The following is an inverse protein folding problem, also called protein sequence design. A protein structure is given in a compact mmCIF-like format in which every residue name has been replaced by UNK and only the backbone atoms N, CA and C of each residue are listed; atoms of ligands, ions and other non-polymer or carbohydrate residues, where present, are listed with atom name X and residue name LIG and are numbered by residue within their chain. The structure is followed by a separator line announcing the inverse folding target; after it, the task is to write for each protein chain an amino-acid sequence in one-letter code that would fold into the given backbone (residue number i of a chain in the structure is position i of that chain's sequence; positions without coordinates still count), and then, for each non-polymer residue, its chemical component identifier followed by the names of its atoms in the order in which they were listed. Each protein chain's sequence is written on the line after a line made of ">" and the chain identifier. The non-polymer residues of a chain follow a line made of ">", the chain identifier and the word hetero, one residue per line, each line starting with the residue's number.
data_IF_452033614298
#
_entry.id   IF_452033614298
#
_cell.length_a   1.000
_cell.length_b   1.000
_cell.length_c   1.000
_cell.angle_alpha   90.00
_cell.angle_beta   90.00
_cell.angle_gamma   90.00
#
_symmetry.space_group_name_H-M   'P 1'
#
loop_
_entity.id
_entity.type
_entity.pdbx_description
1 polymer ?
#
# COMPACT_ATOMS: atom_id res chain seq x y z
N UNK A 1 -32.56 -33.50 -34.69
CA UNK A 1 -30.84 -33.98 -35.10
C UNK A 1 -30.55 -33.70 -33.29
N UNK A 2 -30.23 -34.47 -32.66
CA UNK A 2 -29.99 -34.80 -31.15
C UNK A 2 -28.34 -33.80 -31.40
N UNK A 3 -28.40 -33.30 -30.50
CA UNK A 3 -27.11 -32.27 -30.07
C UNK A 3 -26.89 -33.56 -29.21
N UNK A 4 -25.52 -34.32 -29.78
CA UNK A 4 -24.95 -34.64 -28.86
C UNK A 4 -24.11 -34.05 -27.75
N UNK A 5 -24.29 -34.68 -26.52
CA UNK A 5 -23.81 -33.97 -25.16
C UNK A 5 -22.23 -35.07 -25.22
N UNK A 6 -21.60 -33.59 -25.59
CA UNK A 6 -19.92 -34.23 -25.13
C UNK A 6 -19.66 -33.91 -23.66
N UNK A 7 -19.18 -34.74 -23.01
CA UNK A 7 -19.53 -34.92 -21.71
C UNK A 7 -17.68 -34.25 -21.64
N UNK A 8 -18.18 -33.46 -20.75
CA UNK A 8 -17.50 -32.46 -19.95
C UNK A 8 -16.15 -33.30 -19.52
N UNK A 9 -14.46 -33.15 -20.45
CA UNK A 9 -13.59 -34.11 -19.34
C UNK A 9 -13.11 -33.27 -17.85
N UNK A 10 -13.33 -33.59 -17.03
CA UNK A 10 -12.58 -32.83 -15.95
C UNK A 10 -11.68 -33.07 -15.12
N UNK A 11 -10.40 -32.08 -15.04
CA UNK A 11 -9.13 -32.46 -14.51
C UNK A 11 -8.62 -31.79 -12.94
N UNK A 12 -7.49 -32.06 -12.53
CA UNK A 12 -7.61 -31.29 -10.76
C UNK A 12 -6.00 -30.72 -11.18
N UNK A 13 -5.65 -29.60 -10.55
CA UNK A 13 -4.39 -29.09 -10.39
C UNK A 13 -4.15 -28.59 -9.04
N UNK A 14 -2.99 -28.39 -8.72
CA UNK A 14 -2.43 -27.77 -7.83
C UNK A 14 -1.49 -26.69 -8.37
N UNK A 15 -1.60 -25.30 -7.48
CA UNK A 15 -0.92 -24.49 -7.86
C UNK A 15 -0.03 -24.21 -6.50
N UNK A 16 1.34 -24.20 -6.75
CA UNK A 16 2.92 -24.00 -5.49
C UNK A 16 2.48 -22.55 -5.69
N UNK A 17 3.19 -22.24 -4.28
CA UNK A 17 3.74 -20.70 -3.92
C UNK A 17 5.21 -20.50 -5.00
N UNK A 18 5.40 -20.85 -5.59
CA UNK A 18 6.54 -20.81 -6.67
C UNK A 18 6.07 -20.35 -8.05
N UNK A 19 4.50 -20.44 -8.08
CA UNK A 19 4.29 -20.32 -9.49
C UNK A 19 4.32 -21.52 -10.49
N UNK A 20 4.27 -23.22 -9.93
CA UNK A 20 4.25 -23.82 -10.47
C UNK A 20 2.72 -24.55 -10.82
N UNK A 21 2.07 -24.76 -11.85
CA UNK A 21 1.00 -25.55 -12.13
C UNK A 21 1.39 -27.16 -12.52
N UNK A 22 0.59 -27.70 -11.02
CA UNK A 22 0.82 -29.16 -11.36
C UNK A 22 -0.67 -30.04 -11.57
N UNK A 23 -0.27 -30.85 -12.23
CA UNK A 23 -1.29 -32.00 -12.84
C UNK A 23 -0.61 -33.17 -12.00
N UNK A 24 -1.61 -34.03 -11.12
CA UNK A 24 -0.88 -35.39 -11.14
C UNK A 24 0.03 -35.55 -10.45
N UNK A 25 0.79 -34.24 -9.79
CA UNK A 25 2.01 -34.02 -9.35
C UNK A 25 3.04 -34.09 -10.32
N UNK A 26 2.86 -33.75 -11.21
CA UNK A 26 3.95 -33.60 -12.46
C UNK A 26 3.47 -32.17 -13.25
N UNK A 27 4.99 -31.28 -13.33
CA UNK A 27 4.55 -29.62 -13.25
C UNK A 27 3.96 -29.71 -15.03
N UNK A 28 3.19 -28.63 -15.10
CA UNK A 28 2.70 -28.49 -16.55
C UNK A 28 3.73 -27.32 -17.35
N UNK A 29 4.14 -27.59 -18.04
CA UNK A 29 4.71 -27.16 -18.57
C UNK A 29 4.57 -26.34 -19.69
N UNK A 30 3.25 -26.73 -20.52
CA UNK A 30 3.06 -26.17 -22.02
C UNK A 30 2.52 -24.90 -21.76
N UNK A 31 3.24 -23.79 -22.71
CA UNK A 31 3.29 -22.28 -21.51
C UNK A 31 1.97 -21.79 -22.87
N UNK A 32 1.10 -22.29 -23.48
CA UNK A 32 -0.49 -22.50 -24.38
C UNK A 32 -1.40 -23.01 -23.31
N UNK A 33 -0.82 -23.91 -23.00
CA UNK A 33 -2.52 -24.20 -21.86
C UNK A 33 -2.23 -22.90 -20.81
N UNK A 34 -1.21 -22.81 -20.41
CA UNK A 34 -0.76 -22.74 -18.99
C UNK A 34 -1.62 -20.83 -19.22
N UNK A 35 -1.54 -19.73 -20.73
CA UNK A 35 -1.83 -18.92 -20.69
C UNK A 35 -3.69 -19.15 -20.74
N UNK A 36 -4.24 -20.18 -21.61
CA UNK A 36 -6.11 -20.79 -21.42
C UNK A 36 -6.07 -20.50 -19.89
N UNK A 37 -5.45 -21.75 -19.18
CA UNK A 37 -6.37 -21.78 -18.22
C UNK A 37 -5.85 -21.00 -17.01
N UNK A 38 -5.28 -19.64 -17.22
CA UNK A 38 -4.86 -18.86 -16.23
C UNK A 38 -5.91 -17.33 -16.64
N UNK A 39 -5.85 -17.29 -18.32
CA UNK A 39 -6.85 -16.84 -18.69
C UNK A 39 -8.64 -16.63 -18.44
N UNK A 40 -8.48 -17.80 -17.96
CA UNK A 40 -9.87 -18.67 -17.79
C UNK A 40 -10.24 -18.79 -16.35
N UNK A 41 -9.48 -18.58 -15.46
CA UNK A 41 -9.59 -19.16 -13.95
C UNK A 41 -10.14 -17.84 -13.14
N UNK A 42 -11.13 -18.99 -12.51
CA UNK A 42 -12.14 -17.84 -11.83
C UNK A 42 -12.64 -18.57 -10.61
N UNK A 43 -13.36 -17.74 -9.83
CA UNK A 43 -14.02 -18.57 -8.70
C UNK A 43 -14.58 -20.07 -9.10
N UNK A 44 -14.62 -21.03 -8.14
CA UNK A 44 -15.88 -22.17 -8.26
C UNK A 44 -17.11 -21.85 -7.79
N UNK A 45 -17.75 -21.94 -8.10
CA UNK A 45 -19.41 -21.41 -8.17
C UNK A 45 -20.38 -22.78 -8.86
N UNK A 46 -19.74 -23.78 -9.41
CA UNK A 46 -20.34 -25.07 -10.20
C UNK A 46 -21.24 -25.54 -9.47
N UNK A 47 -20.80 -25.82 -7.77
CA UNK A 47 -21.47 -26.82 -7.16
C UNK A 47 -20.49 -27.96 -7.16
N UNK A 48 -19.65 -27.95 -7.92
CA UNK A 48 -18.77 -29.53 -7.70
C UNK A 48 -17.83 -29.31 -7.25
N UNK A 49 -16.65 -30.11 -6.58
CA UNK A 49 -16.08 -30.38 -6.22
C UNK A 49 -15.74 -29.34 -5.40
N UNK A 50 -16.31 -28.92 -4.21
CA UNK A 50 -15.95 -27.89 -3.51
C UNK A 50 -14.69 -27.58 -2.55
N UNK A 51 -13.76 -29.02 -2.22
CA UNK A 51 -12.68 -28.60 -1.94
C UNK A 51 -11.58 -27.45 -2.71
N UNK A 52 -11.96 -27.53 -4.42
CA UNK A 52 -11.23 -26.17 -5.03
C UNK A 52 -12.12 -24.99 -5.59
N UNK A 53 -11.31 -24.31 -4.70
CA UNK A 53 -11.67 -22.77 -4.50
C UNK A 53 -12.19 -22.38 -5.93
N UNK A 54 -11.43 -22.70 -7.19
CA UNK A 54 -11.45 -22.22 -8.71
C UNK A 54 -11.01 -23.31 -9.32
N UNK A 55 -12.18 -22.50 -10.51
CA UNK A 55 -12.05 -23.53 -12.00
C UNK A 55 -11.40 -22.85 -13.12
N UNK A 56 -10.94 -22.78 -14.38
CA UNK A 56 -10.82 -23.11 -15.45
C UNK A 56 -11.54 -23.88 -16.68
N UNK A 57 -12.76 -23.15 -17.20
CA UNK A 57 -13.09 -24.15 -18.31
C UNK A 57 -12.16 -24.02 -19.68
N UNK A 58 -11.46 -24.67 -20.09
CA UNK A 58 -10.70 -24.83 -20.87
C UNK A 58 -11.44 -25.78 -22.23
N UNK A 59 -12.40 -24.90 -23.27
CA UNK A 59 -12.59 -25.86 -24.04
C UNK A 59 -13.96 -26.78 -23.62
N UNK A 60 -13.74 -28.29 -23.92
CA UNK A 60 -14.40 -29.43 -23.90
C UNK A 60 -14.30 -30.01 -21.95
N UNK A 61 -13.08 -28.80 -21.23
CA UNK A 61 -12.80 -29.90 -20.38
C UNK A 61 -12.55 -28.48 -19.30
N UNK A 62 -13.18 -28.91 -17.95
CA UNK A 62 -13.10 -28.37 -16.22
C UNK A 62 -11.98 -28.62 -15.68
N UNK A 63 -10.78 -27.81 -15.48
CA UNK A 63 -9.86 -27.83 -14.76
C UNK A 63 -10.33 -27.20 -13.30
N UNK A 64 -9.68 -27.55 -12.48
CA UNK A 64 -10.09 -27.46 -10.65
C UNK A 64 -9.16 -27.09 -10.27
N UNK A 65 -8.43 -25.57 -9.44
CA UNK A 65 -7.89 -25.32 -8.97
C UNK A 65 -7.42 -25.36 -7.51
N UNK A 66 -6.69 -25.81 -6.73
CA UNK A 66 -6.55 -25.79 -4.99
C UNK A 66 -5.10 -25.07 -5.51
N UNK A 67 -5.00 -23.53 -5.12
CA UNK A 67 -3.87 -23.09 -4.58
C UNK A 67 -3.42 -23.70 -3.32
N UNK A 68 -1.61 -23.30 -2.88
CA UNK A 68 -1.25 -23.22 -1.68
C UNK A 68 -1.58 -22.38 -1.31
N UNK A 69 -1.67 -21.13 -1.81
CA UNK A 69 -1.76 -19.84 -1.12
C UNK A 69 -3.08 -19.08 -1.54
N UNK A 70 -2.16 -18.80 -3.20
CA UNK A 70 -2.81 -17.71 -3.97
C UNK A 70 -3.62 -18.15 -5.26
N UNK A 71 -4.51 -17.83 -5.80
CA UNK A 71 -4.62 -18.63 -7.28
C UNK A 71 -3.87 -17.76 -8.38
N UNK A 72 -3.37 -17.03 -7.98
CA UNK A 72 -2.08 -16.19 -9.08
C UNK A 72 -1.06 -16.24 -7.63
N UNK A 73 0.41 -16.85 -9.07
CA UNK A 73 1.26 -16.18 -8.59
C UNK A 73 2.30 -15.69 -9.69
N UNK A 74 2.71 -14.43 -9.11
CA UNK A 74 3.63 -13.65 -9.79
C UNK A 74 5.01 -13.50 -10.13
N UNK A 75 5.45 -14.84 -11.27
CA UNK A 75 6.92 -15.23 -11.45
C UNK A 75 7.89 -14.09 -11.98
N UNK A 76 7.56 -13.25 -12.67
CA UNK A 76 7.91 -12.53 -13.74
C UNK A 76 7.32 -11.12 -13.46
N UNK A 77 8.55 -10.33 -13.74
CA UNK A 77 8.29 -8.52 -13.71
C UNK A 77 9.53 -8.05 -14.68
N UNK A 78 8.86 -7.28 -15.38
CA UNK A 78 9.58 -6.61 -16.54
C UNK A 78 9.64 -4.79 -16.10
N UNK A 79 9.17 -4.50 -15.25
CA UNK A 79 9.69 -3.01 -14.86
C UNK A 79 8.23 -2.14 -14.73
N UNK A 80 7.36 -2.67 -15.92
CA UNK A 80 5.86 -2.08 -15.61
C UNK A 80 4.42 -2.79 -15.61
N UNK A 81 5.02 -4.36 -15.61
CA UNK A 81 4.05 -5.82 -15.40
C UNK A 81 3.90 -6.63 -14.93
N UNK A 82 3.86 -7.19 -13.96
CA UNK A 82 3.79 -8.29 -13.13
C UNK A 82 2.75 -9.69 -13.86
N UNK A 83 3.30 -10.68 -14.45
CA UNK A 83 2.96 -12.03 -15.20
C UNK A 83 3.13 -13.40 -14.37
N UNK A 84 1.69 -14.27 -14.36
CA UNK A 84 1.52 -14.75 -13.61
C UNK A 84 1.02 -15.86 -14.57
N UNK A 85 1.23 -15.92 -15.61
CA UNK A 85 1.37 -16.98 -17.09
C UNK A 85 2.59 -16.49 -18.08
N UNK A 86 2.94 -17.10 -19.30
CA UNK A 86 3.93 -16.69 -19.99
C UNK A 86 3.48 -15.14 -20.86
N UNK A 87 2.06 -14.94 -21.13
CA UNK A 87 1.81 -14.08 -21.81
C UNK A 87 0.38 -13.46 -20.47
N UNK A 88 0.09 -13.88 -19.84
CA UNK A 88 -0.80 -13.19 -18.96
C UNK A 88 -0.33 -12.24 -17.80
N UNK A 89 -0.24 -11.34 -17.77
CA UNK A 89 -0.27 -10.15 -16.84
C UNK A 89 -1.25 -8.85 -16.40
N UNK A 90 -1.02 -8.48 -15.17
CA UNK A 90 -1.15 -7.03 -14.76
C UNK A 90 -0.59 -5.77 -15.10
N UNK A 91 -1.07 -4.66 -14.61
CA UNK A 91 -0.13 -3.50 -14.78
C UNK A 91 0.63 -3.46 -13.31
N UNK A 92 1.69 -3.20 -12.72
CA UNK A 92 1.96 -3.49 -11.52
C UNK A 92 1.67 -1.61 -11.16
N UNK A 93 1.10 -1.73 -9.34
CA UNK A 93 0.22 -0.48 -8.62
C UNK A 93 1.06 -0.51 -7.55
N UNK A 94 2.04 0.15 -7.35
CA UNK A 94 2.52 0.45 -5.98
C UNK A 94 1.41 0.16 -4.62
N UNK A 95 0.02 1.04 -5.53
CA UNK A 95 -1.02 1.03 -4.09
C UNK A 95 -1.67 0.13 -4.06
N UNK A 96 -1.64 -1.19 -4.68
CA UNK A 96 -2.19 -2.12 -4.98
C UNK A 96 -1.37 -3.51 -4.30
N UNK A 97 -0.02 -3.22 -3.73
CA UNK A 97 0.62 -4.37 -3.21
C UNK A 97 0.15 -4.11 -1.53
N UNK A 98 0.25 -5.29 -0.97
CA UNK A 98 0.15 -5.51 0.40
C UNK A 98 1.10 -7.05 1.17
N UNK A 99 1.40 -7.08 2.21
CA UNK A 99 1.84 -8.15 2.74
C UNK A 99 1.78 -8.79 3.82
N UNK A 100 1.56 -10.24 3.73
CA UNK A 100 1.53 -11.13 5.05
C UNK A 100 2.99 -11.82 5.43
N UNK A 101 3.00 -12.17 6.42
CA UNK A 101 3.99 -13.40 7.12
C UNK A 101 5.42 -12.60 6.27
N UNK A 102 5.69 -11.63 5.87
CA UNK A 102 6.81 -11.37 4.86
C UNK A 102 6.92 -11.63 3.67
N UNK A 103 5.99 -12.23 2.81
CA UNK A 103 4.97 -12.59 0.79
C UNK A 103 4.56 -11.37 1.00
N UNK A 104 5.03 -10.59 -0.34
CA UNK A 104 4.03 -10.04 -0.89
C UNK A 104 3.13 -10.21 -1.83
N UNK A 105 2.39 -9.66 -2.09
CA UNK A 105 0.65 -9.36 -2.72
C UNK A 105 0.63 -8.40 -4.02
N UNK A 106 -0.19 -8.45 -4.87
CA UNK A 106 -0.47 -7.66 -5.80
C UNK A 106 -1.91 -8.45 -6.00
N UNK A 107 -2.79 -7.21 -6.34
CA UNK A 107 -4.21 -7.35 -7.12
C UNK A 107 -3.80 -8.16 -8.39
N UNK A 108 -4.64 -9.32 -8.47
CA UNK A 108 -4.71 -10.05 -9.48
C UNK A 108 -6.23 -10.10 -10.51
N UNK A 109 -6.72 -10.59 -11.48
CA UNK A 109 -8.05 -10.36 -12.00
C UNK A 109 -8.69 -11.25 -11.04
N UNK A 110 -9.90 -10.65 -11.42
CA UNK A 110 -11.24 -10.91 -10.60
C UNK A 110 -11.36 -10.74 -8.89
N UNK A 111 -10.52 -9.16 -9.02
CA UNK A 111 -10.28 -8.78 -7.34
C UNK A 111 -9.56 -10.39 -6.57
N UNK A 112 -8.74 -10.64 -7.15
CA UNK A 112 -7.92 -11.77 -5.95
C UNK A 112 -6.96 -11.22 -5.80
N UNK A 113 -6.37 -11.96 -4.76
CA UNK A 113 -4.93 -11.83 -4.81
C UNK A 113 -4.10 -12.49 -5.75
N UNK A 114 -2.54 -12.02 -5.93
CA UNK A 114 -1.91 -12.27 -6.22
C UNK A 114 -0.56 -12.47 -5.43
N UNK A 115 0.21 -13.69 -5.28
CA UNK A 115 0.98 -13.92 -4.93
C UNK A 115 2.66 -13.59 -5.41
N UNK A 116 3.46 -12.61 -4.94
CA UNK A 116 4.75 -12.45 -5.51
C UNK A 116 6.10 -13.31 -5.32
N UNK A 117 7.05 -14.05 -6.48
CA UNK A 117 7.45 -14.90 -6.24
C UNK A 117 8.62 -14.10 -5.65
N UNK A 118 9.68 -15.09 -5.13
CA UNK A 118 11.43 -14.57 -4.87
C UNK A 118 11.81 -14.38 -6.09
N UNK A 119 11.80 -14.84 -6.89
CA UNK A 119 12.31 -14.20 -7.98
C UNK A 119 11.67 -12.45 -8.29
N UNK A 120 10.07 -12.45 -8.65
CA UNK A 120 9.66 -11.03 -8.38
C UNK A 120 10.49 -10.31 -7.21
N UNK A 121 10.47 -10.82 -5.73
CA UNK A 121 10.74 -10.28 -4.41
C UNK A 121 12.13 -9.64 -4.96
N UNK A 122 13.46 -10.15 -5.34
CA UNK A 122 14.11 -9.78 -5.35
C UNK A 122 14.44 -8.57 -6.38
N UNK A 123 13.59 -8.52 -7.41
CA UNK A 123 13.58 -7.28 -8.64
C UNK A 123 13.29 -6.27 -7.58
N UNK A 124 12.23 -6.23 -6.86
CA UNK A 124 11.51 -5.34 -5.96
C UNK A 124 12.32 -4.53 -4.62
N UNK A 125 12.82 -5.53 -3.79
CA UNK A 125 13.60 -5.35 -3.04
C UNK A 125 14.81 -3.94 -3.05
N UNK A 126 15.37 -3.57 -3.69
CA UNK A 126 16.00 -2.34 -3.81
C UNK A 126 15.12 -1.39 -4.17
N UNK A 127 13.57 -1.50 -4.23
CA UNK A 127 12.82 0.10 -4.47
C UNK A 127 12.10 -0.17 -3.15
N UNK A 128 11.94 -1.34 -1.68
CA UNK A 128 11.61 -1.71 -0.29
C UNK A 128 12.30 -0.55 0.19
N UNK A 129 12.05 -0.11 1.50
CA UNK A 129 11.76 0.43 2.64
C UNK A 129 11.26 0.01 3.81
N UNK A 130 11.60 -0.05 4.72
CA UNK A 130 10.85 0.14 6.33
C UNK A 130 9.92 1.63 6.69
N UNK A 131 8.94 1.09 6.91
CA UNK A 131 8.23 2.21 7.24
C UNK A 131 7.37 1.67 8.01
N UNK A 132 7.79 1.86 9.35
CA UNK A 132 7.22 1.45 10.70
C UNK A 132 7.22 0.30 11.21
N UNK A 133 6.23 0.16 11.46
CA UNK A 133 6.14 -1.54 11.22
C UNK A 133 6.04 -2.20 9.78
N UNK A 134 5.04 -1.50 8.78
CA UNK A 134 4.97 -1.54 7.61
C UNK A 134 6.38 -1.27 6.89
N UNK A 135 5.82 -1.44 5.14
CA UNK A 135 7.14 -1.35 4.32
C UNK A 135 6.07 0.11 3.22
N UNK A 136 7.02 0.48 2.65
CA UNK A 136 6.67 1.20 1.56
C UNK A 136 7.69 1.26 0.32
N UNK A 137 7.37 1.37 -1.22
CA UNK A 137 8.06 1.19 -2.49
C UNK A 137 8.27 2.95 -2.86
N UNK A 138 9.22 3.08 -2.82
CA UNK A 138 9.71 4.24 -4.22
C UNK A 138 9.33 3.37 -5.13
N UNK A 139 8.12 4.10 -6.20
CA UNK A 139 8.53 3.76 -7.61
C UNK A 139 8.50 5.37 -8.24
N UNK A 140 9.06 5.03 -9.46
CA UNK A 140 9.14 6.46 -10.56
C UNK A 140 8.98 7.61 -9.63
N UNK A 141 10.03 7.73 -8.34
CA UNK A 141 10.15 8.52 -7.35
C UNK A 141 8.68 9.05 -6.64
N UNK A 142 7.93 8.14 -6.61
CA UNK A 142 6.54 7.89 -5.74
C UNK A 142 6.72 7.09 -4.88
N UNK A 143 6.78 7.86 -3.38
CA UNK A 143 6.53 6.71 -2.07
C UNK A 143 5.16 6.46 -2.02
N UNK A 144 5.17 4.99 -2.12
CA UNK A 144 4.04 4.33 -1.71
C UNK A 144 3.70 3.59 -0.28
N UNK A 145 3.20 3.46 0.40
CA UNK A 145 3.29 2.46 1.86
C UNK A 145 2.44 1.36 1.21
N UNK A 146 2.86 0.08 1.62
CA UNK A 146 2.45 -1.39 1.79
C UNK A 146 1.68 -1.74 3.05
N UNK A 147 0.74 -1.31 3.22
CA UNK A 147 0.07 -2.07 4.52
C UNK A 147 0.18 -3.83 4.42
N UNK A 148 -0.14 -4.56 5.73
CA UNK A 148 -0.57 -5.63 6.03
C UNK A 148 -1.82 -5.98 5.28
N UNK A 149 -1.75 -7.30 4.55
CA UNK A 149 -3.33 -7.56 3.96
C UNK A 149 -4.70 -7.36 4.65
N UNK A 150 -4.64 -7.48 5.63
CA UNK A 150 -5.36 -7.10 7.12
C UNK A 150 -5.02 -5.97 7.90
N UNK A 151 -5.32 -5.01 7.56
CA UNK A 151 -4.91 -3.74 9.02
C UNK A 151 -5.83 -3.86 9.93
N UNK A 152 -5.13 -3.77 11.27
CA UNK A 152 -5.98 -3.43 12.95
C UNK A 152 -7.17 -2.75 12.16
N UNK A 153 -8.10 -3.08 13.04
CA UNK A 153 -9.66 -2.01 12.87
C UNK A 153 -9.22 -0.60 13.41
N UNK A 154 -8.23 -0.48 14.77
CA UNK A 154 -8.32 0.72 15.03
C UNK A 154 -7.04 1.94 14.28
N UNK A 155 -6.63 0.66 13.05
CA UNK A 155 -5.59 1.78 12.42
C UNK A 155 -6.20 2.28 11.23
N UNK A 156 -5.80 3.49 10.52
CA UNK A 156 -6.93 3.97 9.72
C UNK A 156 -5.26 5.00 8.56
N UNK A 157 -5.21 3.72 7.42
CA UNK A 157 -4.63 4.70 6.65
C UNK A 157 -4.93 5.91 5.71
N UNK A 158 -4.15 6.78 6.15
CA UNK A 158 -4.37 7.99 5.80
C UNK A 158 -3.52 8.63 3.97
N UNK A 159 -4.42 8.27 3.05
CA UNK A 159 -3.61 8.39 2.08
C UNK A 159 -3.55 9.91 1.27
N UNK A 160 -2.73 10.77 0.75
CA UNK A 160 -3.00 11.95 -0.69
C UNK A 160 -4.07 11.48 -1.59
N UNK A 161 -5.04 12.12 -1.60
CA UNK A 161 -6.13 11.68 -2.09
C UNK A 161 -6.29 12.43 -3.81
N UNK A 162 -6.51 11.96 -4.57
CA UNK A 162 -6.68 12.42 -6.04
C UNK A 162 -7.53 14.06 -5.55
N UNK A 163 -6.79 14.83 -6.98
CA UNK A 163 -7.68 16.07 -6.83
C UNK A 163 -7.01 17.26 -5.67
N UNK A 164 -6.50 16.79 -4.95
CA UNK A 164 -5.55 17.24 -3.67
C UNK A 164 -4.54 18.15 -3.84
N UNK A 165 -4.37 19.39 -4.25
CA UNK A 165 -3.23 20.49 -4.02
C UNK A 165 -3.01 20.25 -3.37
N UNK A 166 -2.37 20.37 -1.94
CA UNK A 166 -1.76 20.39 -0.96
C UNK A 166 -0.63 19.93 -1.39
N UNK A 167 0.49 21.20 -0.38
CA UNK A 167 2.11 20.84 -0.77
C UNK A 167 2.40 19.80 0.23
N UNK A 168 1.32 19.54 1.33
CA UNK A 168 2.14 18.29 2.12
C UNK A 168 1.65 16.81 2.25
N UNK A 169 0.64 16.54 1.41
CA UNK A 169 -0.36 15.57 1.05
C UNK A 169 -1.34 15.43 -0.41
N UNK A 170 -0.76 16.42 -0.83
CA UNK A 170 -2.21 16.57 -2.49
C UNK A 170 -1.15 15.17 -3.21
N UNK A 171 -1.97 14.47 -3.73
CA UNK A 171 -1.55 13.76 -5.13
C UNK A 171 -0.98 14.27 -6.52
N UNK A 172 -1.30 15.50 -6.59
CA UNK A 172 -1.65 15.88 -8.09
C UNK A 172 -1.07 17.02 -7.96
N UNK A 173 -0.78 17.62 -6.66
CA UNK A 173 0.35 18.51 -6.83
C UNK A 173 1.78 17.51 -6.96
N UNK A 174 2.66 17.88 -8.13
CA UNK A 174 3.71 17.93 -8.35
C UNK A 174 5.25 18.00 -7.61
N UNK A 175 4.49 19.69 -6.80
CA UNK A 175 5.99 19.69 -5.64
C UNK A 175 5.20 19.17 -4.00
N UNK A 176 4.62 18.28 -4.14
CA UNK A 176 3.89 17.52 -2.95
C UNK A 176 4.79 16.77 -2.23
N UNK A 177 4.89 16.73 -1.41
CA UNK A 177 5.74 15.87 -0.08
C UNK A 177 4.80 14.31 -0.18
N UNK A 178 3.30 14.37 -0.21
CA UNK A 178 2.55 13.26 -0.73
C UNK A 178 2.68 12.38 0.62
N UNK A 179 2.16 13.01 1.58
CA UNK A 179 2.48 12.36 2.97
C UNK A 179 1.30 11.63 3.27
N UNK A 180 1.91 10.15 3.28
CA UNK A 180 0.29 9.23 3.96
C UNK A 180 0.67 8.96 5.65
N UNK A 181 -0.27 9.12 5.84
CA UNK A 181 -0.57 8.79 7.44
C UNK A 181 -1.12 7.62 8.19
N UNK A 182 -0.64 7.00 9.16
CA UNK A 182 -1.39 5.72 10.32
C UNK A 182 -1.76 6.80 11.02
N UNK A 183 -3.12 6.72 11.18
CA UNK A 183 -3.55 7.52 12.15
C UNK A 183 -4.18 6.05 13.05
N UNK A 184 -3.99 6.15 14.17
CA UNK A 184 -4.55 4.89 15.30
C UNK A 184 -5.71 6.03 16.13
N UNK A 185 -6.51 5.06 16.28
CA UNK A 185 -7.79 5.89 16.34
C UNK A 185 -7.96 5.04 18.20
N UNK A 186 -7.21 4.16 18.50
CA UNK A 186 -7.00 4.21 20.17
C UNK A 186 -6.39 4.92 21.01
N UNK A 187 -5.05 5.60 20.45
CA UNK A 187 -4.52 6.07 20.91
C UNK A 187 -4.40 7.49 20.64
N UNK A 188 -5.16 8.20 19.38
CA UNK A 188 -5.53 9.13 18.75
C UNK A 188 -3.93 9.77 18.14
N UNK A 189 -2.93 9.13 17.72
CA UNK A 189 -1.99 9.45 17.48
C UNK A 189 -1.61 9.07 15.66
N UNK A 190 -0.91 10.06 15.19
CA UNK A 190 -0.36 9.92 13.49
C UNK A 190 0.92 9.54 13.39
N UNK A 191 1.14 8.84 12.61
CA UNK A 191 2.92 8.59 12.44
C UNK A 191 3.00 8.46 11.12
N UNK A 192 4.12 8.88 10.53
CA UNK A 192 4.59 8.96 8.85
C UNK A 192 6.03 8.72 8.81
N UNK A 193 6.58 7.96 7.70
CA UNK A 193 8.07 8.15 7.95
C UNK A 193 8.27 8.53 6.26
N UNK A 194 9.19 8.97 6.06
CA UNK A 194 9.54 9.70 4.41
C UNK A 194 11.53 9.91 4.08
N UNK A 195 11.68 9.69 3.49
CA UNK A 195 12.82 9.93 2.95
C UNK A 195 12.94 11.56 2.96
N UNK A 196 13.79 12.72 3.20
CA UNK A 196 13.58 13.89 2.85
C UNK A 196 14.20 14.46 1.65
N UNK A 197 13.46 15.26 0.84
CA UNK A 197 13.53 15.00 -0.75
C UNK A 197 14.19 16.10 -1.10
N UNK A 198 15.07 16.37 -2.19
CA UNK A 198 16.46 17.37 -2.34
C UNK A 198 15.47 18.62 -2.53
N UNK A 199 14.66 18.34 -3.05
CA UNK A 199 13.97 19.83 -3.48
C UNK A 199 12.81 20.16 -2.20
N UNK A 200 13.31 20.41 -0.94
CA UNK A 200 13.00 20.66 0.50
C UNK A 200 14.27 21.36 1.21
N UNK A 201 15.29 20.83 0.33
CA UNK A 201 16.41 21.93 0.77
C UNK A 201 16.58 23.57 0.91
N UNK A 202 17.06 23.70 2.57
CA UNK A 202 17.25 24.99 2.79
C UNK A 202 18.53 25.71 2.28
N UNK A 203 19.89 25.91 3.14
CA UNK A 203 21.23 25.83 3.31
C UNK A 203 21.76 24.66 3.80
N UNK A 204 23.10 24.11 3.65
CA UNK A 204 24.22 23.48 4.54
C UNK A 204 23.80 21.89 4.58
N UNK A 205 23.05 21.50 3.40
CA UNK A 205 22.70 20.40 2.74
C UNK A 205 21.35 19.71 4.17
N UNK A 206 20.39 20.59 4.66
CA UNK A 206 19.33 20.37 6.17
C UNK A 206 18.04 21.08 4.53
N UNK A 207 17.11 20.59 5.53
CA UNK A 207 15.70 20.60 5.11
C UNK A 207 15.41 22.06 5.45
N UNK A 208 14.73 22.85 4.67
CA UNK A 208 14.63 23.97 4.70
C UNK A 208 13.53 24.53 6.20
N UNK A 209 13.55 25.08 7.06
CA UNK A 209 12.76 25.40 8.18
C UNK A 209 11.41 25.45 7.78
N UNK A 210 10.84 26.40 6.30
CA UNK A 210 9.44 26.16 6.31
C UNK A 210 8.77 24.79 5.98
N UNK A 211 9.86 23.70 5.28
CA UNK A 211 9.37 22.51 5.11
C UNK A 211 8.93 21.72 6.26
N UNK A 212 10.16 21.73 7.42
CA UNK A 212 9.75 21.28 8.58
C UNK A 212 8.98 21.63 9.57
N UNK A 213 7.85 22.62 9.29
CA UNK A 213 6.90 23.18 9.60
C UNK A 213 6.18 23.14 8.47
N UNK A 214 5.14 22.77 7.69
CA UNK A 214 4.66 21.97 6.77
C UNK A 214 4.55 20.85 7.03
N UNK A 215 5.50 20.06 7.32
CA UNK A 215 5.69 18.41 7.67
C UNK A 215 4.79 18.62 9.76
N UNK A 216 5.16 19.50 10.38
CA UNK A 216 4.64 19.08 11.30
C UNK A 216 3.15 20.03 11.77
N UNK A 217 2.78 21.08 10.34
CA UNK A 217 1.17 21.18 10.48
C UNK A 217 0.53 20.06 9.68
N UNK A 218 1.21 19.77 8.57
CA UNK A 218 0.58 18.06 7.68
C UNK A 218 0.57 16.97 9.08
N UNK A 219 1.67 16.42 9.35
CA UNK A 219 0.98 15.28 10.76
C UNK A 219 -0.05 15.75 11.83
N UNK A 220 0.13 17.01 11.75
CA UNK A 220 -0.94 17.10 13.42
C UNK A 220 -2.01 17.30 12.72
N UNK A 221 -2.29 17.64 11.58
CA UNK A 221 -3.74 17.86 10.62
C UNK A 221 -4.39 16.46 10.23
N UNK A 222 -3.79 15.79 10.46
CA UNK A 222 -4.33 14.47 9.92
C UNK A 222 -4.44 13.63 11.12
N UNK A 223 -3.95 13.84 12.35
CA UNK A 223 -4.76 13.58 13.93
C UNK A 223 -6.10 13.85 13.55
N UNK A 224 -6.51 15.12 13.32
CA UNK A 224 -7.81 15.45 13.11
C UNK A 224 -8.49 14.92 11.56
N UNK A 225 -7.80 14.71 10.87
CA UNK A 225 -8.48 13.92 9.74
C UNK A 225 -8.69 13.10 10.26
N UNK A 226 -8.32 11.87 10.74
CA UNK A 226 -8.74 10.49 11.42
C UNK A 226 -9.90 9.85 12.35
N UNK A 227 -9.61 11.50 13.34
CA UNK A 227 -10.98 11.42 14.22
C UNK A 227 -12.23 12.55 13.25
N UNK A 228 -12.06 12.44 11.56
CA UNK A 228 -13.02 13.20 10.90
C UNK A 228 -13.23 14.40 11.45
N UNK A 229 -12.42 15.10 12.02
CA UNK A 229 -12.59 16.38 12.07
C UNK A 229 -11.93 17.96 10.89
N UNK A 230 -13.05 18.40 10.52
CA UNK A 230 -12.64 19.62 9.36
C UNK A 230 -11.94 21.07 10.37
N UNK A 231 -10.79 21.17 10.88
CA UNK A 231 -10.49 22.38 11.01
C UNK A 231 -8.86 22.93 10.60
N UNK A 232 -9.03 24.14 10.25
CA UNK A 232 -7.78 24.79 10.08
C UNK A 232 -6.99 25.20 10.53
N UNK A 233 -5.94 25.19 10.50
CA UNK A 233 -4.61 25.41 11.61
C UNK A 233 -4.89 27.03 12.32
N UNK A 234 -5.18 27.36 13.40
CA UNK A 234 -4.73 28.80 13.82
C UNK A 234 -3.68 29.10 14.49
N UNK A 235 -3.23 28.25 15.08
CA UNK A 235 -1.64 28.96 15.37
C UNK A 235 -0.72 27.50 15.52
N UNK A 236 0.55 27.89 15.12
CA UNK A 236 1.51 26.84 14.79
C UNK A 236 2.73 27.33 15.47
N UNK A 237 2.87 26.74 16.64
CA UNK A 237 4.76 26.54 17.50
C UNK A 237 5.53 25.65 17.22
N UNK A 238 6.81 26.22 16.67
CA UNK A 238 7.72 25.00 16.64
C UNK A 238 9.15 25.35 17.23
N UNK A 239 9.75 24.42 17.67
CA UNK A 239 11.35 24.65 17.99
C UNK A 239 12.07 23.80 17.44
N UNK A 240 13.24 24.08 16.67
CA UNK A 240 14.30 23.66 16.07
C UNK A 240 15.17 22.81 16.91
N UNK A 241 15.14 21.77 17.30
CA UNK A 241 16.33 21.13 18.26
C UNK A 241 17.79 20.30 17.02
N UNK A 242 17.36 20.04 16.04
CA UNK A 242 18.17 19.64 15.68
C UNK A 242 18.06 19.67 14.03
N UNK A 243 19.46 19.78 12.51
CA UNK A 243 19.24 19.75 11.69
C UNK A 243 18.47 18.42 10.83
N UNK A 244 17.33 18.42 10.30
CA UNK A 244 16.86 17.09 9.47
C UNK A 244 17.87 17.32 8.15
N UNK A 245 18.23 16.62 8.22
CA UNK A 245 19.23 16.52 7.03
C UNK A 245 18.82 15.75 5.51
N UNK A 246 18.94 16.48 4.13
CA UNK A 246 18.83 15.44 2.75
C UNK A 246 19.02 14.73 2.96
N UNK A 247 18.08 13.76 2.15
CA UNK A 247 18.02 12.05 2.02
C UNK A 247 18.17 11.40 3.33
N UNK A 248 18.37 11.98 4.01
CA UNK A 248 17.58 10.86 5.30
C UNK A 248 16.54 10.55 6.12
N UNK A 249 15.99 9.48 6.38
CA UNK A 249 14.86 9.05 6.73
C UNK A 249 14.40 9.68 8.48
N UNK A 250 13.02 10.77 8.09
CA UNK A 250 12.61 10.87 9.47
C UNK A 250 11.11 10.58 9.49
N UNK A 251 11.30 10.14 10.89
CA UNK A 251 9.65 9.87 11.43
C UNK A 251 8.29 11.23 11.81
N UNK A 252 7.21 11.39 11.41
CA UNK A 252 6.38 12.35 11.52
C UNK A 252 5.88 11.61 12.87
N UNK A 253 5.82 12.16 13.95
CA UNK A 253 4.81 11.58 15.03
C UNK A 253 3.85 13.09 15.14
N UNK A 254 2.16 12.40 15.84
CA UNK A 254 1.70 13.64 16.26
C UNK A 254 0.92 13.17 17.35
N UNK A 255 0.09 13.82 18.21
CA UNK A 255 -1.20 13.18 19.18
C UNK A 255 -2.00 14.38 19.28
N UNK A 256 -3.26 13.75 19.22
CA UNK A 256 -4.03 14.47 19.76
C UNK A 256 -4.02 14.50 21.76
N UNK A 257 -3.97 16.38 22.06
CA UNK A 257 -4.07 16.56 23.34
C UNK A 257 -5.42 16.90 24.12
N UNK A 258 -6.52 17.95 23.62
CA UNK A 258 -7.68 17.58 24.01
C UNK A 258 -8.13 18.74 23.13
N UNK A 259 -9.57 19.13 23.52
CA UNK A 259 -10.84 20.28 22.84
C UNK A 259 -10.93 21.12 23.91
N UNK A 260 -10.66 22.39 23.95
CA UNK A 260 -11.39 23.65 23.94
C UNK A 260 -12.12 24.47 23.54
N UNK A 261 -14.09 23.94 23.48
CA UNK A 261 -14.62 24.75 22.43
C UNK A 261 -14.68 23.93 20.74
N UNK A 262 -14.10 25.17 20.12
CA UNK A 262 -13.78 24.61 18.82
C UNK A 262 -12.30 24.72 18.77
N UNK A 263 -11.25 24.80 19.66
CA UNK A 263 -10.06 25.08 19.26
C UNK A 263 -9.71 23.33 19.61
N UNK A 264 -8.98 23.09 18.93
CA UNK A 264 -8.33 21.70 19.03
C UNK A 264 -6.69 21.75 19.30
N UNK A 265 -6.25 20.93 20.25
CA UNK A 265 -4.73 20.65 20.59
C UNK A 265 -3.74 20.01 20.57
N UNK A 266 -3.00 20.12 19.50
CA UNK A 266 -2.07 19.24 18.79
C UNK A 266 -0.55 18.99 19.04
N UNK A 267 0.18 18.01 19.70
CA UNK A 267 1.65 18.10 19.42
C UNK A 267 2.17 17.34 18.18
N UNK A 268 3.19 17.38 17.80
CA UNK A 268 3.65 16.92 16.98
C UNK A 268 5.55 16.95 16.76
N UNK A 269 5.95 15.85 16.36
CA UNK A 269 7.59 16.25 16.63
C UNK A 269 8.01 14.98 15.14
N UNK A 270 9.05 16.00 14.73
CA UNK A 270 10.13 15.37 13.43
C UNK A 270 11.23 14.24 14.07
N UNK A 271 11.22 13.17 13.87
CA UNK A 271 12.32 12.26 14.83
C UNK A 271 13.41 11.73 13.16
N UNK A 272 14.64 11.49 13.82
CA UNK A 272 15.84 10.85 12.79
C UNK A 272 15.06 9.51 12.84
N UNK A 273 14.86 9.29 11.32
CA UNK A 273 14.41 7.93 11.40
C UNK A 273 15.21 6.62 11.90
N UNK A 274 16.33 6.63 12.37
CA UNK A 274 17.46 5.98 13.06
C UNK A 274 17.28 5.72 14.81
N UNK A 275 17.84 6.73 15.02
CA UNK A 275 17.95 6.97 16.57
C UNK A 275 16.81 7.31 17.32
N UNK A 276 15.67 7.77 16.21
CA UNK A 276 14.36 8.66 16.79
C UNK A 276 14.92 9.91 17.80
N UNK A 277 15.79 10.63 17.71
CA UNK A 277 16.14 11.86 18.61
C UNK A 277 15.62 12.91 17.90
N UNK A 278 14.93 13.28 18.84
CA UNK A 278 13.75 14.62 18.16
C UNK A 278 14.20 15.80 17.82
N UNK A 279 14.33 15.93 16.22
CA UNK A 279 15.13 17.20 15.74
C UNK A 279 14.12 18.40 15.38
N UNK A 280 13.19 18.10 15.22
CA UNK A 280 11.71 19.47 15.65
C UNK A 280 10.76 19.13 16.42
N UNK A 281 10.01 20.05 17.30
CA UNK A 281 8.68 19.81 17.86
C UNK A 281 7.80 20.67 17.50
N UNK A 282 6.55 20.49 17.23
CA UNK A 282 5.40 21.47 17.50
C UNK A 282 4.15 21.23 18.26
N UNK A 283 3.75 22.65 18.30
CA UNK A 283 2.28 22.63 18.84
C UNK A 283 1.05 23.55 18.09
N UNK A 284 0.24 22.66 17.95
CA UNK A 284 -0.98 23.57 17.20
C UNK A 284 -1.80 24.07 17.82
N UNK A 285 -2.93 24.52 17.08
CA UNK A 285 -4.29 24.84 17.68
C UNK A 285 -4.99 24.95 16.75
N UNK A 286 -5.86 24.01 15.99
CA UNK A 286 -6.71 24.25 15.08
C UNK A 286 -8.36 24.23 15.21
N UNK A 287 -8.95 25.08 14.53
CA UNK A 287 -10.40 26.00 14.85
C UNK A 287 -11.50 25.55 14.17
N UNK A 288 -12.31 24.66 14.29
CA UNK A 288 -13.56 24.49 13.34
C UNK A 288 -14.32 25.62 12.84
N UNK A 289 -14.32 26.24 11.60
CA UNK A 289 -15.04 27.26 11.48
C UNK A 289 -16.72 27.44 11.87
N UNK A 290 -17.17 28.74 11.73
CA UNK A 290 -18.32 28.94 12.00
C UNK A 290 -18.84 28.64 11.21
N UNK A 291 -20.39 27.84 11.12
CA UNK A 291 -21.48 27.89 9.77
C UNK A 291 -21.08 26.27 9.48
N UNK A 292 -20.02 25.63 9.25
CA UNK A 292 -19.93 24.07 9.06
C UNK A 292 -20.42 23.02 9.25
N UNK A 293 -22.18 23.24 9.14
CA UNK A 293 -22.48 21.77 9.62
C UNK A 293 -22.27 20.67 9.05
N UNK A 294 -21.98 19.58 9.69
CA UNK A 294 -21.79 18.60 9.15
C UNK A 294 -22.90 17.34 7.98
#
# INVERSE_FOLDING_TARGET
>A
MKRAFVAMRTYFYRLTARGELLHEGITVDDEQFRDIFFGNLQPNTTGLHPDYPYCSPCGAEMNFLLPEDTPYVFTRFDGERLYFAPRRSVQFDPEQLVFDAGVLYHRAPHQQWGRLSLAVLMELAPLLSPWGDWYAIVWKGTLSVIPPRQIPEHLHLIRPRASNMCAGCGRDNPSSLQITALFDAATLQADSWLPVPVHTSGSLGIMHGGFVALVLDEIMGKVLSGMGIKAPTAELTIRYQAPVRIGSWIQLHAEYLRSERRAHHVRGEVRDGATRAVLASGSAVFVVPRGTMQ
#
